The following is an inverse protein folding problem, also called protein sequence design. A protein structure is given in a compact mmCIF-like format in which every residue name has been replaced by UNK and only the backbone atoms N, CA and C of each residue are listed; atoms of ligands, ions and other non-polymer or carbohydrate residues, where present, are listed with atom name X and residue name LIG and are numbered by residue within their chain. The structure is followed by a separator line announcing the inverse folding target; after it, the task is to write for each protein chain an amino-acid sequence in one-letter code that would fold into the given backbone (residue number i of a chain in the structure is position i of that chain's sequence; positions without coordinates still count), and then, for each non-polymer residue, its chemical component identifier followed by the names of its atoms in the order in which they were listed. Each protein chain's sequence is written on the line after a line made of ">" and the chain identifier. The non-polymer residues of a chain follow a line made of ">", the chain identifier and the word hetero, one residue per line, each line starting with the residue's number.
data_IF_956256106981
#
_entry.id   IF_956256106981
#
_cell.length_a   1.000
_cell.length_b   1.000
_cell.length_c   1.000
_cell.angle_alpha   90.00
_cell.angle_beta   90.00
_cell.angle_gamma   90.00
#
_symmetry.space_group_name_H-M   'P 1'
#
loop_
_entity.id
_entity.type
_entity.pdbx_description
1 polymer ?
#
# COMPACT_ATOMS: atom_id res chain seq x y z
N UNK A 1 22.06 30.45 32.12
CA UNK A 1 21.99 29.53 31.04
C UNK A 1 22.73 28.62 30.52
N UNK A 2 22.27 27.26 31.45
CA UNK A 2 23.53 26.05 31.03
C UNK A 2 23.31 25.15 30.12
N UNK A 3 24.01 25.23 28.59
CA UNK A 3 23.35 23.96 27.83
C UNK A 3 23.65 22.94 27.90
N UNK A 4 22.99 22.07 28.46
CA UNK A 4 23.38 20.54 28.42
C UNK A 4 23.94 19.55 26.88
N UNK A 5 24.99 19.54 27.30
CA UNK A 5 25.54 18.55 25.68
C UNK A 5 25.32 17.30 25.76
N UNK A 6 24.38 16.83 25.00
CA UNK A 6 24.07 15.45 24.58
C UNK A 6 25.26 14.80 24.48
N UNK A 7 25.18 13.42 25.31
CA UNK A 7 26.61 12.53 25.65
C UNK A 7 26.93 11.72 23.97
N UNK A 8 27.73 11.48 23.07
CA UNK A 8 27.94 11.37 21.47
C UNK A 8 27.52 10.07 21.49
N UNK A 9 26.82 9.01 22.54
CA UNK A 9 26.25 7.92 22.18
C UNK A 9 24.83 8.05 21.78
N UNK A 10 24.36 9.33 22.42
CA UNK A 10 22.94 9.79 22.03
C UNK A 10 22.78 10.04 20.42
N UNK A 11 23.65 11.02 20.29
CA UNK A 11 23.75 11.17 18.44
C UNK A 11 24.19 10.26 17.51
N UNK A 12 25.21 9.28 17.98
CA UNK A 12 25.17 8.33 16.44
C UNK A 12 23.98 7.18 16.76
N UNK A 13 23.05 7.69 18.25
CA UNK A 13 21.65 6.55 17.95
C UNK A 13 21.27 7.74 16.80
N UNK A 14 20.39 8.77 16.65
CA UNK A 14 19.73 9.55 16.42
C UNK A 14 20.05 9.19 14.47
N UNK A 15 21.37 8.92 14.66
CA UNK A 15 21.89 9.27 12.49
C UNK A 15 21.57 8.21 12.33
N UNK A 16 21.53 7.14 13.43
CA UNK A 16 21.81 5.78 12.77
C UNK A 16 19.94 5.43 12.17
N UNK A 17 19.25 5.49 12.81
CA UNK A 17 17.72 5.70 12.71
C UNK A 17 17.33 7.11 11.41
N UNK A 18 18.27 8.09 11.42
CA UNK A 18 17.60 8.63 10.19
C UNK A 18 18.38 8.10 8.56
N UNK A 19 19.57 7.35 9.01
CA UNK A 19 20.02 6.60 7.73
C UNK A 19 19.04 5.29 7.19
N UNK A 20 18.21 4.64 7.92
CA UNK A 20 17.77 3.85 8.16
C UNK A 20 15.91 3.97 7.45
N UNK A 21 15.43 5.10 7.60
CA UNK A 21 14.13 5.74 7.22
C UNK A 21 14.10 6.09 6.34
N UNK A 22 14.70 6.69 5.14
CA UNK A 22 14.55 6.57 3.68
C UNK A 22 14.63 5.33 3.23
N UNK A 23 14.99 4.30 3.30
CA UNK A 23 14.68 2.95 2.74
C UNK A 23 14.01 2.09 2.92
N UNK A 24 13.33 2.21 4.11
CA UNK A 24 12.44 1.03 5.00
C UNK A 24 11.01 1.89 4.35
N UNK A 25 10.84 3.64 4.40
CA UNK A 25 9.48 4.03 3.52
C UNK A 25 9.27 3.52 2.41
N UNK A 26 10.55 3.81 1.43
CA UNK A 26 9.54 3.29 -0.14
C UNK A 26 10.05 1.32 0.34
N UNK A 27 10.56 0.89 0.98
CA UNK A 27 10.47 -0.15 0.99
C UNK A 27 8.75 -0.99 1.38
N UNK A 28 8.41 -0.24 2.24
CA UNK A 28 7.09 -0.31 2.98
C UNK A 28 6.31 -0.18 2.26
N UNK A 29 6.28 1.17 1.73
CA UNK A 29 5.35 1.61 0.70
C UNK A 29 5.31 0.81 -0.69
N UNK A 30 5.77 -0.08 -1.16
CA UNK A 30 5.99 -0.63 -1.97
C UNK A 30 5.21 -2.45 -1.96
N UNK A 31 5.52 -2.51 -0.47
CA UNK A 31 5.07 -3.67 0.07
C UNK A 31 3.28 -3.30 0.68
N UNK A 32 2.83 -2.38 0.61
CA UNK A 32 1.69 -1.91 1.16
C UNK A 32 0.79 -1.67 -0.43
N UNK A 33 1.25 -0.97 -1.16
CA UNK A 33 0.72 -1.12 -2.46
C UNK A 33 0.28 -2.66 -3.13
N UNK A 34 1.80 -3.43 -3.28
CA UNK A 34 1.37 -4.89 -3.92
C UNK A 34 0.08 -5.41 -3.02
N UNK A 35 0.38 -5.51 -1.57
CA UNK A 35 -0.79 -6.09 -1.11
C UNK A 35 -2.07 -5.38 -1.20
N UNK A 36 -1.81 -4.33 -1.87
CA UNK A 36 -3.79 -3.58 -1.78
C UNK A 36 -3.63 -4.21 -2.86
N UNK A 37 -2.94 -4.09 -3.99
CA UNK A 37 -3.27 -4.42 -5.55
C UNK A 37 -3.54 -5.96 -5.41
N UNK A 38 -2.70 -6.85 -4.84
CA UNK A 38 -3.11 -8.27 -4.94
C UNK A 38 -4.99 -8.68 -3.96
N UNK A 39 -5.09 -7.98 -3.16
CA UNK A 39 -6.35 -7.91 -2.62
C UNK A 39 -7.41 -7.42 -3.87
N UNK A 40 -7.08 -6.43 -4.28
CA UNK A 40 -8.22 -5.80 -5.48
C UNK A 40 -8.18 -7.19 -6.29
N UNK A 41 -7.53 -7.37 -7.02
CA UNK A 41 -7.10 -8.57 -7.79
C UNK A 41 -8.46 -9.65 -7.62
N UNK A 42 -8.26 -10.02 -6.29
CA UNK A 42 -9.10 -10.84 -5.84
C UNK A 42 -10.78 -10.46 -5.90
N UNK A 43 -10.63 -9.17 -5.43
CA UNK A 43 -12.04 -8.87 -5.75
C UNK A 43 -12.48 -8.63 -7.14
N UNK A 44 -12.18 -8.62 -8.05
CA UNK A 44 -12.23 -8.33 -9.50
C UNK A 44 -11.99 -9.88 -10.06
N UNK A 45 -11.10 -10.48 -9.77
CA UNK A 45 -11.28 -12.15 -10.10
C UNK A 45 -12.36 -13.21 -9.62
N UNK A 46 -13.16 -12.54 -8.65
CA UNK A 46 -14.41 -13.17 -7.42
C UNK A 46 -15.70 -13.92 -8.46
N UNK A 47 -15.91 -14.79 -8.35
CA UNK A 47 -17.40 -15.40 -9.31
C UNK A 47 -18.51 -13.78 -8.50
N UNK A 48 -18.50 -13.08 -7.85
CA UNK A 48 -19.25 -12.42 -7.36
C UNK A 48 -19.54 -11.67 -8.16
N UNK A 49 -18.22 -10.69 -8.53
CA UNK A 49 -18.35 -9.89 -9.62
C UNK A 49 -18.35 -9.62 -11.01
N UNK A 50 -18.05 -11.54 -11.27
CA UNK A 50 -17.88 -12.02 -12.82
C UNK A 50 -19.33 -11.69 -13.07
N UNK A 51 -20.09 -12.44 -12.24
CA UNK A 51 -21.99 -12.41 -11.72
C UNK A 51 -21.92 -11.25 -12.13
N UNK A 52 -21.55 -10.27 -11.75
CA UNK A 52 -22.71 -8.98 -11.72
C UNK A 52 -22.45 -8.59 -13.20
N UNK A 53 -20.58 -8.91 -13.68
CA UNK A 53 -20.30 -7.95 -15.03
C UNK A 53 -21.29 -8.73 -15.62
N UNK A 54 -21.58 -10.06 -16.24
CA UNK A 54 -22.00 -10.94 -17.05
C UNK A 54 -23.90 -10.73 -16.87
N UNK A 55 -24.64 -10.38 -15.55
CA UNK A 55 -26.05 -9.73 -15.90
C UNK A 55 -26.16 -7.93 -16.34
N UNK A 56 -24.94 -7.25 -16.37
CA UNK A 56 -25.26 -6.04 -17.23
C UNK A 56 -25.09 -6.12 -18.03
N UNK A 57 -23.87 -7.07 -19.17
CA UNK A 57 -23.68 -7.19 -20.52
C UNK A 57 -25.04 -8.11 -21.07
N UNK A 58 -25.61 -8.80 -20.52
CA UNK A 58 -26.61 -9.82 -20.87
C UNK A 58 -27.83 -8.94 -21.04
N UNK A 59 -28.16 -7.84 -19.90
CA UNK A 59 -28.98 -6.96 -19.89
C UNK A 59 -28.69 -5.79 -21.02
N UNK A 60 -27.06 -5.55 -20.86
CA UNK A 60 -27.91 -4.72 -22.96
C UNK A 60 -27.79 -5.73 -23.86
N UNK A 61 -27.43 -6.86 -24.09
CA UNK A 61 -27.73 -7.25 -25.05
C UNK A 61 -29.36 -7.64 -25.44
N UNK A 62 -30.07 -7.91 -24.17
CA UNK A 62 -31.27 -8.33 -24.28
C UNK A 62 -31.92 -6.85 -24.44
N UNK A 63 -31.38 -5.62 -24.47
CA UNK A 63 -32.04 -4.44 -25.12
C UNK A 63 -31.92 -4.27 -26.43
N UNK A 64 -31.22 -5.34 -27.14
CA UNK A 64 -30.47 -5.00 -28.50
C UNK A 64 -31.48 -5.85 -29.24
N UNK A 65 -32.97 -5.34 -29.93
CA UNK A 65 -33.96 -5.62 -30.77
C UNK A 65 -35.26 -7.20 -30.46
#
# INVERSE_FOLDING_TARGET
>A
MRISIPSARRVWSWLRVDTGMTTAEYAVGTVAAVAFGAVLFKIVTSPGVAAALTKVITKALDVSF
#
